data_IF_087106077653
#
_entry.id   IF_087106077653
#
_cell.length_a   1.000
_cell.length_b   1.000
_cell.length_c   1.000
_cell.angle_alpha   90.00
_cell.angle_beta   90.00
_cell.angle_gamma   90.00
#
_symmetry.space_group_name_H-M   'P 1'
#
loop_
_entity.id
_entity.type
_entity.pdbx_description
1 polymer ?
#
# COMPACT_ATOMS: atom_id res chain seq x y z
N UNK A 1 16.50 0.28 15.89
CA UNK A 1 15.72 0.27 17.40
C UNK A 1 16.02 -0.49 18.18
N UNK A 2 15.71 -0.16 19.55
CA UNK A 2 15.38 -1.07 20.77
C UNK A 2 14.11 -1.96 20.51
N UNK A 3 14.39 -2.78 21.09
CA UNK A 3 13.17 -3.77 20.75
C UNK A 3 11.62 -3.53 21.56
N UNK A 4 12.03 -2.74 22.85
CA UNK A 4 10.84 -1.88 23.58
C UNK A 4 10.40 -0.88 22.83
N UNK A 5 10.86 0.05 21.69
CA UNK A 5 10.46 1.19 21.05
C UNK A 5 9.54 0.94 20.04
N UNK A 6 10.42 -0.05 19.34
CA UNK A 6 9.32 -1.31 18.48
C UNK A 6 7.98 -2.02 18.82
N UNK A 7 7.59 -2.54 20.34
CA UNK A 7 6.66 -2.71 20.48
C UNK A 7 5.57 -1.41 20.36
N UNK A 8 6.23 -0.82 21.18
CA UNK A 8 5.46 0.58 21.16
C UNK A 8 4.50 1.42 20.29
N UNK A 9 5.37 1.60 19.35
CA UNK A 9 5.06 2.02 17.89
C UNK A 9 4.28 1.01 17.66
N UNK A 10 4.21 -0.31 17.44
CA UNK A 10 3.37 -1.35 16.86
C UNK A 10 1.88 -1.39 17.30
N UNK A 11 1.83 -1.17 18.83
CA UNK A 11 0.74 -1.32 19.54
C UNK A 11 0.12 0.55 19.46
N UNK A 12 0.54 1.11 18.72
CA UNK A 12 0.24 2.71 19.02
C UNK A 12 -0.55 2.51 17.37
N UNK A 13 0.34 1.97 16.28
CA UNK A 13 -0.57 2.02 14.94
C UNK A 13 -1.62 1.16 15.46
N UNK A 14 -1.98 -0.06 15.99
CA UNK A 14 -2.93 -0.93 15.90
C UNK A 14 -3.83 -0.09 16.94
N UNK A 15 -3.64 0.58 17.97
CA UNK A 15 -4.65 1.02 18.74
C UNK A 15 -5.10 2.10 18.17
N UNK A 16 -4.81 2.85 17.12
CA UNK A 16 -5.15 3.81 16.02
C UNK A 16 -5.98 2.96 15.09
N UNK A 17 -5.49 2.02 14.86
CA UNK A 17 -6.52 1.31 13.59
C UNK A 17 -7.81 1.08 14.55
N UNK A 18 -7.65 0.00 16.11
CA UNK A 18 -9.49 -0.19 16.44
C UNK A 18 -10.05 1.27 17.25
N UNK A 19 -8.97 2.64 17.00
CA UNK A 19 -9.91 3.48 17.16
C UNK A 19 -10.69 4.09 15.93
N UNK A 20 -10.26 4.57 15.43
CA UNK A 20 -10.71 4.12 13.68
C UNK A 20 -11.83 3.26 13.35
N UNK A 21 -11.80 1.93 13.35
CA UNK A 21 -12.64 0.96 13.21
C UNK A 21 -13.84 0.91 13.86
N UNK A 22 -13.79 0.68 15.23
CA UNK A 22 -14.79 0.30 16.05
C UNK A 22 -15.57 1.69 16.96
N UNK A 23 -14.90 2.86 17.19
CA UNK A 23 -15.15 3.74 17.92
C UNK A 23 -16.52 4.34 16.76
N UNK A 24 -17.78 4.96 17.23
CA UNK A 24 -18.77 5.58 16.26
C UNK A 24 -18.39 6.78 15.86
N UNK A 25 -18.31 7.28 14.52
CA UNK A 25 -18.28 8.57 13.84
C UNK A 25 -18.64 9.50 14.62
N UNK A 26 -19.07 10.01 14.95
CA UNK A 26 -19.77 10.96 16.34
C UNK A 26 -18.67 11.28 17.11
N UNK A 27 -18.48 10.01 18.01
CA UNK A 27 -17.64 10.06 18.31
C UNK A 27 -15.58 10.60 18.15
N UNK A 28 -15.14 9.68 17.11
CA UNK A 28 -13.92 9.95 16.66
C UNK A 28 -13.72 11.18 16.09
N UNK A 29 -15.14 12.22 14.77
CA UNK A 29 -14.67 13.30 14.90
C UNK A 29 -14.41 14.19 16.14
N UNK A 30 -14.74 13.85 17.05
CA UNK A 30 -14.23 14.98 18.76
C UNK A 30 -13.19 14.80 18.33
N UNK A 31 -11.94 14.19 18.11
CA UNK A 31 -10.33 14.12 18.31
C UNK A 31 -9.77 14.67 16.86
N UNK A 32 -10.59 15.22 15.93
CA UNK A 32 -9.99 15.67 14.65
C UNK A 32 -9.24 16.36 14.25
N UNK A 33 -8.98 17.63 15.37
CA UNK A 33 -7.42 18.22 15.05
C UNK A 33 -6.33 17.39 15.76
N UNK A 34 -6.66 16.36 17.03
CA UNK A 34 -5.59 15.66 17.22
C UNK A 34 -4.89 14.76 16.41
N UNK A 35 -6.14 14.30 15.65
CA UNK A 35 -5.97 13.10 14.56
C UNK A 35 -4.66 13.93 13.28
N UNK A 36 -5.50 14.90 12.93
CA UNK A 36 -5.11 15.98 12.01
C UNK A 36 -3.88 16.43 12.06
N UNK A 37 -3.13 16.50 13.84
CA UNK A 37 -1.91 16.99 14.10
C UNK A 37 -1.02 15.87 13.57
N UNK A 38 -1.49 14.85 14.13
CA UNK A 38 -0.88 13.57 14.18
C UNK A 38 -0.39 12.59 12.56
N UNK A 39 -1.32 13.31 11.62
CA UNK A 39 -1.32 12.48 10.32
C UNK A 39 -0.77 13.29 9.44
N UNK A 40 -0.64 15.03 9.92
CA UNK A 40 -0.35 15.74 8.84
C UNK A 40 1.50 16.02 9.48
N UNK A 41 1.91 15.14 10.39
CA UNK A 41 3.34 15.10 10.57
C UNK A 41 4.25 13.65 9.55
N UNK A 42 4.94 14.17 8.65
CA UNK A 42 5.54 13.17 7.96
C UNK A 42 6.36 12.14 9.11
N UNK A 43 6.69 12.33 9.74
CA UNK A 43 7.38 11.18 11.13
C UNK A 43 6.47 10.27 11.30
N UNK A 44 5.09 10.18 11.17
CA UNK A 44 3.85 9.65 11.24
C UNK A 44 4.39 8.25 10.56
N UNK A 45 4.60 8.45 9.09
CA UNK A 45 4.36 7.73 7.62
C UNK A 45 5.61 6.87 7.10
N UNK A 46 6.62 7.61 7.85
CA UNK A 46 8.00 7.05 7.33
C UNK A 46 8.21 5.20 7.93
N UNK A 47 7.54 5.30 9.15
CA UNK A 47 7.38 3.92 9.57
C UNK A 47 6.82 2.56 8.45
N UNK A 48 6.19 3.52 7.49
CA UNK A 48 5.51 2.47 6.68
C UNK A 48 6.68 1.49 5.74
N UNK A 49 8.16 2.45 6.22
CA UNK A 49 9.25 2.00 5.36
C UNK A 49 10.32 1.23 6.40
N UNK A 50 9.92 1.35 7.65
CA UNK A 50 11.16 1.01 8.94
C UNK A 50 11.84 -0.36 8.17
N UNK A 51 12.94 -0.54 9.06
CA UNK A 51 13.64 -1.88 8.78
C UNK A 51 12.76 -3.02 9.30
N UNK A 52 11.95 -3.01 10.55
CA UNK A 52 11.04 -3.54 11.01
C UNK A 52 9.90 -4.18 10.30
N UNK A 53 9.66 -5.24 9.75
CA UNK A 53 8.64 -5.76 9.21
C UNK A 53 7.03 -5.57 10.03
N UNK A 54 7.49 -6.21 11.22
CA UNK A 54 5.90 -5.91 11.59
C UNK A 54 5.52 -4.31 12.47
N UNK A 55 6.36 -3.47 12.11
CA UNK A 55 6.03 -2.27 12.14
C UNK A 55 5.55 -1.79 10.69
N UNK A 56 6.06 -2.00 9.64
CA UNK A 56 5.36 -1.99 8.43
C UNK A 56 4.07 -2.67 8.27
N UNK A 57 3.77 -4.01 8.74
CA UNK A 57 2.53 -4.46 8.64
C UNK A 57 1.58 -3.52 9.75
N UNK A 58 1.67 -3.60 10.74
CA UNK A 58 0.93 -1.99 11.64
C UNK A 58 0.53 -1.13 10.81
N UNK A 59 1.50 -0.28 10.31
CA UNK A 59 1.21 0.63 9.51
C UNK A 59 0.04 0.62 7.90
N UNK A 60 0.25 -0.52 7.40
CA UNK A 60 -0.37 -1.66 6.96
C UNK A 60 -1.85 -1.56 6.92
N UNK A 61 -2.15 -2.58 8.35
CA UNK A 61 -3.27 -2.53 8.69
C UNK A 61 -4.09 -1.16 9.35
N UNK A 62 -3.17 -0.59 9.63
CA UNK A 62 -3.37 1.14 10.22
C UNK A 62 -4.28 2.01 9.05
N UNK A 63 -3.69 1.64 8.05
CA UNK A 63 -4.09 2.07 6.28
C UNK A 63 -5.14 1.56 5.91
N UNK A 64 -5.48 0.03 5.74
CA UNK A 64 -6.44 -0.45 5.28
C UNK A 64 -7.42 -0.38 6.34
N UNK A 65 -7.44 -0.08 7.53
CA UNK A 65 -8.94 0.37 8.35
C UNK A 65 -8.85 1.73 8.19
N UNK A 66 -8.24 2.44 7.89
CA UNK A 66 -8.68 4.26 8.11
C UNK A 66 -9.56 4.52 6.78
N UNK A 67 -8.74 3.17 5.32
CA UNK A 67 -9.03 4.11 4.21
C UNK A 67 -10.74 2.93 3.99
N UNK A 68 -10.99 1.69 4.70
CA UNK A 68 -12.10 0.87 4.77
C UNK A 68 -12.85 1.99 5.36
N UNK A 69 -12.94 2.76 6.68
CA UNK A 69 -13.69 3.26 7.79
C UNK A 69 -13.92 4.63 7.79
N UNK A 70 -12.78 5.16 6.83
CA UNK A 70 -12.73 6.95 7.31
C UNK A 70 -12.02 7.56 6.33
N UNK A 71 -12.06 6.80 4.74
CA UNK A 71 -11.17 7.39 3.70
C UNK A 71 -11.00 8.92 3.51
N UNK A 72 -12.14 9.94 4.11
CA UNK A 72 -12.38 11.54 4.37
C UNK A 72 -10.84 11.67 4.97
N UNK A 73 -10.48 11.00 6.00
CA UNK A 73 -9.14 11.31 7.02
C UNK A 73 -7.44 10.92 5.62
N UNK A 74 -7.60 10.03 4.90
CA UNK A 74 -6.33 9.99 4.29
C UNK A 74 -6.43 10.85 2.61
N UNK A 75 -7.47 11.56 2.22
CA UNK A 75 -7.65 12.22 1.03
C UNK A 75 -7.25 13.08 1.31
N UNK A 76 -6.72 14.43 1.90
CA UNK A 76 -6.38 15.46 2.24
C UNK A 76 -4.51 15.16 2.27
N UNK A 77 -4.08 13.97 2.47
CA UNK A 77 -2.75 13.44 2.45
C UNK A 77 -2.10 11.98 1.44
N UNK A 78 -3.01 12.43 0.45
CA UNK A 78 -2.16 11.36 -0.35
C UNK A 78 -1.01 11.69 -0.96
N UNK A 79 -0.48 12.38 -0.96
CA UNK A 79 1.17 13.13 -1.58
C UNK A 79 1.21 12.54 -0.37
N UNK A 80 1.45 11.95 0.97
CA UNK A 80 2.37 11.91 2.29
C UNK A 80 2.29 10.30 1.88
N UNK A 81 0.76 9.80 1.83
CA UNK A 81 0.47 8.13 1.33
C UNK A 81 1.52 7.84 0.78
N UNK A 82 1.47 8.56 -0.52
CA UNK A 82 1.89 8.33 -1.51
C UNK A 82 3.52 8.02 -1.42
N UNK A 83 3.97 8.86 -1.14
CA UNK A 83 5.51 9.06 -0.83
C UNK A 83 6.09 7.80 0.02
N UNK A 84 5.48 8.19 1.19
CA UNK A 84 6.08 6.84 2.32
C UNK A 84 5.07 5.06 2.06
N UNK A 85 4.65 5.21 1.42
CA UNK A 85 3.57 3.81 1.47
C UNK A 85 3.36 3.43 -0.17
N UNK A 86 3.29 4.35 -1.18
CA UNK A 86 2.55 3.55 -1.92
C UNK A 86 4.16 3.70 -3.36
N UNK A 87 5.01 4.75 -3.24
CA UNK A 87 6.28 4.47 -3.70
C UNK A 87 7.16 3.59 -3.34
N UNK A 88 6.94 2.90 -2.25
CA UNK A 88 7.96 1.71 -1.40
C UNK A 88 7.16 0.38 -1.45
N UNK A 89 5.85 0.49 -1.75
CA UNK A 89 5.15 -1.00 -1.67
C UNK A 89 6.07 -1.95 -2.53
N UNK A 90 6.21 -1.69 -4.03
CA UNK A 90 6.59 -2.56 -4.64
C UNK A 90 8.33 -3.41 -4.38
N UNK A 91 8.57 -2.67 -3.17
CA UNK A 91 10.02 -2.62 -2.80
C UNK A 91 9.86 -3.84 -2.14
N UNK A 92 8.85 -4.39 -1.06
CA UNK A 92 8.72 -4.99 -0.12
C UNK A 92 8.73 -6.31 -0.71
N UNK A 93 9.88 -7.07 0.09
CA UNK A 93 10.23 -8.28 0.09
C UNK A 93 9.79 -9.23 1.15
N UNK A 94 9.36 -9.01 2.13
CA UNK A 94 9.26 -9.96 3.14
C UNK A 94 7.38 -9.88 2.93
N UNK A 95 7.63 -11.84 3.26
CA UNK A 95 6.40 -12.15 2.42
C UNK A 95 5.45 -12.22 3.85
N UNK A 96 5.77 -11.81 5.06
CA UNK A 96 4.62 -11.33 6.71
C UNK A 96 3.74 -10.46 5.89
N UNK A 97 4.39 -9.39 5.42
CA UNK A 97 3.50 -7.95 5.20
C UNK A 97 3.19 -7.73 4.09
N UNK A 98 3.47 -9.13 3.07
CA UNK A 98 2.45 -8.73 1.84
C UNK A 98 0.75 -8.79 2.14
N UNK A 99 0.11 -9.47 2.89
CA UNK A 99 -1.13 -9.95 2.69
C UNK A 99 -1.62 -8.54 3.05
N UNK A 100 -1.06 -7.67 4.37
CA UNK A 100 -1.77 -6.40 4.82
C UNK A 100 -1.45 -5.08 3.69
N UNK A 101 0.08 -5.25 3.26
CA UNK A 101 -0.01 -4.68 2.26
C UNK A 101 -0.53 -4.73 1.14
N UNK A 102 -0.98 -5.35 0.31
CA UNK A 102 -1.68 -5.70 -1.00
C UNK A 102 -3.28 -5.17 -0.67
N UNK A 103 -3.94 -5.45 0.73
CA UNK A 103 -4.72 -5.05 0.96
C UNK A 103 -5.47 -3.49 1.16
N UNK A 104 -4.05 -2.87 1.98
CA UNK A 104 -4.26 -1.38 1.97
C UNK A 104 -3.42 -0.87 0.38
N UNK A 105 -3.01 -1.24 -0.31
CA UNK A 105 -2.91 -0.86 -1.65
C UNK A 105 -4.03 -0.65 -2.58
N UNK A 106 -4.88 -2.07 -2.11
CA UNK A 106 -6.08 -1.77 -3.70
C UNK A 106 -6.93 -0.89 -2.81
N UNK A 107 -7.61 -1.28 -1.83
CA UNK A 107 -7.94 -0.36 -0.97
C UNK A 107 -7.43 1.57 -1.45
N UNK A 108 -6.62 1.63 -1.24
CA UNK A 108 -6.24 3.12 -1.94
C UNK A 108 -6.34 3.37 -3.10
N UNK A 109 -5.56 2.46 -4.26
CA UNK A 109 -5.74 2.79 -5.41
C UNK A 109 -7.90 2.64 -5.63
N UNK A 110 -8.26 1.92 -5.26
CA UNK A 110 -9.88 1.84 -5.41
C UNK A 110 -10.29 2.94 -4.50
N UNK A 111 -9.88 4.07 -4.00
CA UNK A 111 -10.77 4.83 -2.79
C UNK A 111 -10.30 6.38 -3.35
N UNK A 112 -8.93 6.01 -4.26
CA UNK A 112 -8.28 7.56 -4.53
C UNK A 112 -7.25 7.40 -5.38
N UNK A 113 -7.98 6.59 -6.72
CA UNK A 113 -7.09 6.17 -8.44
C UNK A 113 -6.19 7.53 -8.65
N UNK A 114 -6.47 8.62 -8.11
CA UNK A 114 -5.67 9.87 -8.75
C UNK A 114 -4.26 9.76 -8.00
N UNK A 115 -4.21 8.91 -6.60
CA UNK A 115 -2.87 9.10 -6.53
C UNK A 115 -1.64 7.93 -7.40
N UNK A 116 -2.38 7.56 -8.41
CA UNK A 116 -1.07 7.37 -9.36
C UNK A 116 -0.93 7.96 -10.52
N UNK A 117 -1.63 9.26 -10.40
CA UNK A 117 -1.25 10.28 -11.73
C UNK A 117 0.13 10.82 -11.58
N UNK A 118 0.83 10.42 -12.76
CA UNK A 118 2.45 11.18 -13.01
C UNK A 118 2.50 12.45 -12.87
N UNK A 119 1.60 13.55 -12.24
CA UNK A 119 1.75 14.74 -11.91
C UNK A 119 3.10 14.66 -10.77
N UNK A 120 3.88 13.93 -10.59
CA UNK A 120 4.81 13.76 -9.39
C UNK A 120 5.86 13.37 -10.03
N UNK A 121 7.14 14.09 -8.95
CA UNK A 121 8.91 13.71 -9.90
C UNK A 121 8.95 12.38 -9.72
N UNK A 122 8.50 11.65 -8.79
CA UNK A 122 8.65 10.04 -8.63
C UNK A 122 7.29 9.40 -9.57
N UNK A 123 7.57 8.84 -10.85
CA UNK A 123 6.42 8.03 -11.56
C UNK A 123 6.32 6.90 -10.76
N UNK A 124 5.08 6.51 -10.36
CA UNK A 124 4.64 4.59 -9.71
C UNK A 124 4.60 3.83 -10.83
N UNK A 125 4.13 4.39 -11.76
CA UNK A 125 3.79 3.38 -12.89
C UNK A 125 5.42 2.39 -13.84
N UNK A 126 6.43 3.24 -13.85
CA UNK A 126 7.32 2.37 -14.20
C UNK A 126 8.00 1.62 -13.06
N UNK A 127 7.89 1.47 -11.83
CA UNK A 127 7.94 1.01 -10.96
C UNK A 127 7.31 -0.15 -10.25
N UNK A 128 5.86 -0.01 -10.79
CA UNK A 128 5.13 -1.37 -10.67
C UNK A 128 5.44 -2.15 -12.15
N UNK A 129 6.01 -1.68 -13.21
CA UNK A 129 6.02 -2.29 -14.70
C UNK A 129 7.75 -2.95 -14.25
N UNK A 130 8.56 -2.47 -13.34
CA UNK A 130 9.38 -3.55 -12.92
C UNK A 130 9.28 -4.34 -12.18
N UNK A 131 8.57 -4.20 -10.85
CA UNK A 131 8.25 -5.33 -10.48
C UNK A 131 7.36 -6.57 -10.83
N UNK A 132 6.55 -6.02 -11.75
CA UNK A 132 6.20 -6.77 -12.78
C UNK A 132 7.11 -7.67 -13.31
N UNK A 133 7.92 -7.18 -13.97
CA UNK A 133 8.98 -7.77 -14.76
C UNK A 133 9.50 -8.74 -13.50
N UNK A 134 9.91 -8.02 -12.88
CA UNK A 134 10.76 -9.02 -11.46
C UNK A 134 9.78 -10.24 -10.64
N UNK A 135 8.56 -10.75 -11.03
CA UNK A 135 7.84 -10.86 -10.64
C UNK A 135 7.48 -11.00 -9.03
N UNK A 136 7.29 -9.64 -9.27
CA UNK A 136 6.66 -9.03 -7.43
C UNK A 136 7.21 -9.75 -6.10
N UNK A 137 8.62 -9.65 -6.12
CA UNK A 137 9.07 -10.75 -5.28
C UNK A 137 8.54 -11.69 -4.44
N UNK A 138 7.87 -12.30 -5.07
CA UNK A 138 7.84 -14.31 -4.89
C UNK A 138 6.67 -14.42 -4.20
N UNK A 139 6.02 -13.61 -4.14
CA UNK A 139 4.50 -13.82 -3.22
C UNK A 139 3.22 -14.10 -3.95
N UNK A 140 3.27 -15.35 -5.14
CA UNK A 140 2.25 -15.27 -6.46
C UNK A 140 1.35 -15.62 -5.71
N UNK A 141 1.24 -16.35 -4.34
CA UNK A 141 -0.35 -16.88 -4.12
C UNK A 141 -1.04 -15.42 -3.16
N UNK A 142 -0.65 -14.04 -2.95
CA UNK A 142 -1.45 -13.18 -2.81
C UNK A 142 -0.91 -11.92 -3.96
N UNK A 143 -0.01 -11.62 -4.13
CA UNK A 143 0.24 -10.88 -5.79
C UNK A 143 -0.71 -11.06 -6.68
N UNK A 144 -0.23 -12.15 -7.60
CA UNK A 144 -1.30 -12.26 -8.59
C UNK A 144 -2.82 -12.50 -8.89
N UNK A 145 -3.25 -13.13 -7.81
CA UNK A 145 -4.87 -12.20 -7.63
C UNK A 145 -4.87 -11.29 -7.56
N UNK A 146 -4.32 -10.74 -6.70
CA UNK A 146 -4.62 -9.08 -6.53
C UNK A 146 -4.39 -8.20 -7.82
N UNK A 147 -3.51 -8.58 -8.73
CA UNK A 147 -3.17 -7.89 -9.89
C UNK A 147 -4.13 -7.60 -10.59
N UNK A 148 -4.88 -8.18 -11.22
CA UNK A 148 -6.52 -8.22 -11.92
C UNK A 148 -7.00 -6.67 -11.06
N UNK A 149 -7.30 -6.75 -9.69
CA UNK A 149 -8.05 -5.93 -9.16
C UNK A 149 -7.36 -5.04 -8.99
N UNK A 150 -6.00 -4.74 -8.88
CA UNK A 150 -4.89 -3.68 -8.94
C UNK A 150 -5.24 -2.87 -10.23
N UNK A 151 -5.21 -3.64 -11.65
CA UNK A 151 -5.41 -2.91 -12.59
C UNK A 151 -6.80 -2.29 -12.96
N UNK A 152 -7.91 -2.86 -12.67
CA UNK A 152 -8.96 -2.22 -12.38
C UNK A 152 -9.69 -1.07 -11.91
N UNK A 153 -8.72 -0.67 -11.18
CA UNK A 153 -9.22 0.32 -10.32
C UNK A 153 -7.53 1.15 -10.76
N UNK A 154 -6.49 0.91 -11.00
CA UNK A 154 -5.65 2.05 -11.68
C UNK A 154 -6.03 2.51 -12.51
N UNK A 155 -6.41 1.81 -13.34
CA UNK A 155 -7.16 2.85 -14.91
C UNK A 155 -7.61 4.15 -14.69
N UNK A 156 -8.59 4.51 -13.50
CA UNK A 156 -9.45 5.42 -13.22
C UNK A 156 -8.41 6.59 -12.73
N UNK A 157 -7.12 6.52 -12.47
CA UNK A 157 -6.13 7.53 -12.51
C UNK A 157 -4.77 8.09 -12.92
N UNK A 158 -5.14 7.31 -14.18
CA UNK A 158 -3.59 7.53 -15.03
C UNK A 158 -4.78 7.53 -16.85
N UNK A 159 -3.53 8.46 -17.41
CA UNK A 159 -3.85 8.71 -18.81
C UNK A 159 -4.12 7.09 -19.24
N UNK A 160 -4.63 6.36 -20.15
CA UNK A 160 -4.86 4.74 -20.36
C UNK A 160 -4.46 5.35 -22.14
N UNK A 161 -3.69 4.89 -22.31
CA UNK A 161 -3.58 4.41 -23.38
C UNK A 161 -3.27 2.71 -24.20
N UNK A 162 -3.30 2.07 -25.43
CA UNK A 162 -2.82 1.40 -25.58
C UNK A 162 -1.61 0.66 -25.17
N UNK A 163 -0.46 1.32 -25.09
CA UNK A 163 0.83 1.21 -25.00
C UNK A 163 0.69 1.15 -22.98
N UNK A 164 0.35 1.57 -22.51
CA UNK A 164 0.13 0.94 -21.08
C UNK A 164 -0.57 -0.13 -20.83
N UNK A 165 -1.44 -1.02 -21.57
CA UNK A 165 -1.79 -2.00 -21.32
C UNK A 165 -0.84 -2.99 -22.00
N UNK A 166 -0.32 -2.82 -23.21
CA UNK A 166 0.89 -3.80 -23.79
C UNK A 166 2.09 -3.98 -22.86
N UNK A 167 2.32 -2.57 -22.29
CA UNK A 167 3.87 -2.42 -20.78
C UNK A 167 3.09 -3.42 -19.94
N UNK A 168 2.23 -3.66 -19.78
CA UNK A 168 1.50 -4.37 -18.31
C UNK A 168 1.81 -5.64 -18.24
N UNK A 169 1.24 -5.90 -19.46
CA UNK A 169 0.96 -7.46 -20.14
C UNK A 169 1.98 -7.84 -20.50
N UNK A 170 2.59 -7.43 -21.00
CA UNK A 170 4.20 -7.71 -21.37
C UNK A 170 4.91 -7.92 -20.01
N UNK A 171 5.17 -6.75 -19.14
CA UNK A 171 6.04 -7.11 -18.23
C UNK A 171 5.29 -8.32 -17.25
N UNK A 172 4.06 -8.63 -17.09
CA UNK A 172 3.50 -9.36 -16.10
C UNK A 172 3.74 -10.75 -16.66
N UNK A 173 3.96 -11.13 -18.18
CA UNK A 173 4.35 -12.40 -18.63
C UNK A 173 5.77 -12.84 -18.45
N UNK A 174 6.46 -11.67 -19.03
CA UNK A 174 7.69 -11.97 -18.26
C UNK A 174 8.28 -12.02 -17.03
N UNK A 175 7.43 -11.48 -15.75
CA UNK A 175 7.92 -12.11 -14.65
C UNK A 175 7.12 -13.12 -14.07
N UNK A 176 5.92 -13.52 -14.81
CA UNK A 176 4.91 -14.83 -14.70
C UNK A 176 5.59 -15.87 -15.30
N UNK A 177 6.32 -15.94 -16.45
CA UNK A 177 7.54 -16.83 -17.03
C UNK A 177 8.57 -16.96 -16.46
N UNK A 178 9.62 -16.24 -15.52
CA UNK A 178 10.87 -16.53 -15.20
C UNK A 178 11.15 -17.37 -14.26
N UNK A 179 12.04 -17.74 -13.88
CA UNK A 179 12.68 -19.22 -13.02
C UNK A 179 12.32 -18.87 -11.75
N UNK A 180 12.27 -17.63 -11.54
CA UNK A 180 11.80 -16.90 -9.90
C UNK A 180 9.94 -17.27 -9.22
N UNK A 181 9.31 -17.95 -10.30
CA UNK A 181 8.30 -18.54 -9.77
C UNK A 181 8.55 -20.04 -9.52
N UNK A 182 8.55 -20.65 -8.48
CA UNK A 182 8.03 -21.91 -8.35
C UNK A 182 7.13 -22.75 -9.21
N UNK A 183 7.78 -23.35 -9.90
CA UNK A 183 6.60 -24.06 -10.57
C UNK A 183 6.21 -25.41 -10.03
N UNK A 184 6.40 -25.72 -9.08
CA UNK A 184 5.87 -26.80 -8.23
C UNK A 184 4.96 -26.46 -7.39
N UNK A 185 4.32 -25.15 -7.08
CA UNK A 185 3.36 -24.76 -6.89
C UNK A 185 1.93 -24.74 -7.21
N UNK A 186 2.68 -25.06 -8.44
CA UNK A 186 0.72 -25.20 -9.34
C UNK A 186 0.66 -26.81 -9.79
N UNK A 187 -0.18 -27.48 -8.47
CA UNK A 187 -0.60 -28.59 -8.85
C UNK A 187 -1.90 -28.03 -7.49
#
# INVERSE_FOLDING_TARGET
MEAKFARVIIESFYTLAYLFGEVPAAERVKLQSDYDRLLDNEKFWIYGADENPYIRTAVYHFLQTTLSKWPELVEPRLTLVRRHFLNKAFAESNPTTHSELWDALLLLTRGFPQVWANTEKKPLLPKLLNALRNGMNGSVTITYPSLLALFANLINGIDNDYKLYEDLFSNFWVGGFNDHIDQNNAA
#
